data_IF_811201812645
#
_entry.id   IF_811201812645
#
_cell.length_a   1.000
_cell.length_b   1.000
_cell.length_c   1.000
_cell.angle_alpha   90.00
_cell.angle_beta   90.00
_cell.angle_gamma   90.00
#
_symmetry.space_group_name_H-M   'P 1'
#
loop_
_entity.id
_entity.type
_entity.pdbx_description
1 polymer ?
#
# COMPACT_ATOMS: atom_id res chain seq x y z
N UNK A 1 16.50 8.40 -10.57
CA UNK A 1 17.35 7.73 -9.77
C UNK A 1 16.84 6.99 -8.91
N UNK A 2 17.29 5.73 -8.13
CA UNK A 2 16.72 4.88 -7.31
C UNK A 2 16.01 5.52 -6.22
N UNK A 3 17.61 6.43 -5.67
CA UNK A 3 17.02 6.80 -4.13
C UNK A 3 15.86 8.21 -4.49
N UNK A 4 15.67 9.25 -5.52
CA UNK A 4 14.52 10.17 -5.58
C UNK A 4 13.32 9.40 -5.63
N UNK A 5 13.19 7.98 -5.94
CA UNK A 5 12.09 7.19 -6.33
C UNK A 5 11.61 6.75 -5.22
N UNK A 6 12.42 6.19 -4.40
CA UNK A 6 12.19 5.86 -3.17
C UNK A 6 11.84 6.64 -1.77
N UNK A 7 12.35 7.86 -2.00
CA UNK A 7 12.21 9.20 -1.62
C UNK A 7 10.42 9.09 -1.52
N UNK A 8 10.50 9.22 -2.99
CA UNK A 8 9.05 9.64 -3.46
C UNK A 8 7.68 8.56 -3.09
N UNK A 9 8.28 7.41 -2.87
CA UNK A 9 7.10 7.04 -2.12
C UNK A 9 7.06 6.04 -0.84
N UNK A 10 8.07 6.82 -0.55
CA UNK A 10 8.42 6.39 1.57
C UNK A 10 6.92 6.50 2.16
N UNK A 11 5.53 7.24 1.59
CA UNK A 11 4.87 7.96 2.44
C UNK A 11 3.84 6.85 2.25
N UNK A 12 3.94 5.82 1.19
CA UNK A 12 2.81 4.86 0.86
C UNK A 12 2.37 4.12 1.87
N UNK A 13 3.50 3.56 3.30
CA UNK A 13 3.32 3.65 4.17
C UNK A 13 2.10 3.91 5.34
N UNK A 14 2.05 5.11 5.00
CA UNK A 14 1.12 5.77 6.08
C UNK A 14 -0.62 5.94 5.40
N UNK A 15 -0.75 5.63 4.00
CA UNK A 15 -1.88 5.35 3.53
C UNK A 15 -2.97 4.89 4.57
N UNK A 16 -3.04 3.96 5.36
CA UNK A 16 -3.96 3.16 6.24
C UNK A 16 -2.38 2.81 7.25
N UNK A 17 -3.45 2.41 8.50
CA UNK A 17 -3.39 1.47 9.61
C UNK A 17 -3.77 0.34 9.33
N UNK A 18 -4.50 -0.31 8.67
CA UNK A 18 -5.13 -1.54 8.44
C UNK A 18 -4.67 -2.55 7.78
N UNK A 19 -2.90 -2.28 7.74
CA UNK A 19 -1.78 -3.22 6.98
C UNK A 19 -0.94 -2.99 7.13
N UNK A 20 0.04 -4.20 7.43
CA UNK A 20 1.93 -4.17 7.53
C UNK A 20 2.30 -3.82 5.82
N UNK A 21 2.86 -3.08 5.61
CA UNK A 21 3.63 -2.93 4.52
C UNK A 21 5.22 -2.88 5.16
N UNK A 22 5.69 -3.52 3.47
CA UNK A 22 7.17 -3.96 4.09
C UNK A 22 7.22 -3.07 1.97
N UNK A 23 8.04 -1.95 1.70
CA UNK A 23 8.47 -1.91 0.46
C UNK A 23 10.31 -1.88 0.43
N UNK A 24 10.58 -2.18 -0.67
CA UNK A 24 11.85 -2.58 -1.37
C UNK A 24 11.66 -2.33 -2.67
N UNK A 25 12.68 -0.90 -2.79
CA UNK A 25 12.58 -0.20 -4.29
C UNK A 25 11.40 -0.12 -4.69
N UNK A 26 10.90 -0.59 -5.79
CA UNK A 26 9.41 -0.96 -6.42
C UNK A 26 8.74 -1.79 -5.64
N UNK A 27 8.97 -2.94 -5.15
CA UNK A 27 8.40 -4.20 -4.60
C UNK A 27 7.81 -3.38 -3.46
N UNK A 28 6.57 -4.16 -3.37
CA UNK A 28 5.40 -3.76 -2.08
C UNK A 28 4.89 -4.99 -1.56
N UNK A 29 5.13 -5.36 -0.43
CA UNK A 29 4.43 -6.58 -0.51
C UNK A 29 3.46 -5.50 1.35
N UNK A 30 1.87 -6.01 1.27
CA UNK A 30 0.95 -5.76 2.53
C UNK A 30 0.73 -7.19 3.16
N UNK A 31 0.83 -7.00 4.16
CA UNK A 31 0.06 -8.02 5.30
C UNK A 31 -0.88 -7.46 6.23
N UNK A 32 -2.10 -8.06 6.04
CA UNK A 32 -3.50 -7.95 6.32
C UNK A 32 -3.74 -9.24 7.10
N UNK A 33 -4.16 -9.06 8.61
CA UNK A 33 -4.78 -10.03 9.62
C UNK A 33 -6.21 -9.70 9.95
N UNK A 34 -6.95 -10.50 9.98
CA UNK A 34 -8.38 -10.62 10.73
C UNK A 34 -8.55 -11.54 11.78
N UNK A 35 -9.33 -12.01 12.17
CA UNK A 35 -10.24 -13.11 12.93
C UNK A 35 -10.69 -13.91 12.36
N UNK A 36 -11.45 -13.25 10.86
CA UNK A 36 -12.33 -14.16 10.07
C UNK A 36 -12.12 -13.71 9.14
N UNK A 37 -11.91 -14.98 7.32
CA UNK A 37 -11.80 -14.83 6.34
C UNK A 37 -12.47 -13.47 5.60
N UNK A 38 -14.14 -13.31 6.31
CA UNK A 38 -14.71 -12.26 5.64
C UNK A 38 -14.08 -11.04 6.14
N UNK A 39 -13.81 -10.71 6.67
CA UNK A 39 -13.68 -9.37 7.77
C UNK A 39 -11.82 -9.04 6.92
N UNK A 40 -10.56 -10.04 6.74
CA UNK A 40 -9.82 -9.82 6.06
C UNK A 40 -9.64 -9.54 4.70
N UNK A 41 -10.71 -10.24 3.66
CA UNK A 41 -11.42 -9.85 2.83
C UNK A 41 -11.70 -8.29 2.49
N UNK A 42 -12.76 -8.08 3.37
CA UNK A 42 -13.20 -6.50 3.23
C UNK A 42 -11.75 -5.64 3.94
N UNK A 43 -10.90 -5.73 4.98
CA UNK A 43 -9.97 -5.10 4.78
C UNK A 43 -8.78 -4.90 3.90
N UNK A 44 -8.87 -5.92 3.29
CA UNK A 44 -8.07 -5.98 1.95
C UNK A 44 -8.54 -5.44 1.00
N UNK A 45 -9.18 -5.06 0.57
CA UNK A 45 -10.21 -4.58 -0.18
C UNK A 45 -10.08 -2.51 0.24
N UNK A 46 -10.38 -2.25 0.82
CA UNK A 46 -10.28 -1.25 1.86
C UNK A 46 -9.00 -0.57 1.17
N UNK A 47 -7.97 -1.79 1.70
CA UNK A 47 -6.10 -1.00 1.77
C UNK A 47 -5.77 -0.94 0.29
N UNK A 48 -6.57 -2.15 -0.60
CA UNK A 48 -5.94 -2.23 -1.99
C UNK A 48 -6.34 -0.73 -2.81
N UNK A 49 -7.88 -0.46 -2.20
CA UNK A 49 -8.49 0.54 -2.43
C UNK A 49 -7.91 2.39 -2.19
N UNK A 50 -7.04 2.06 -0.82
CA UNK A 50 -6.29 3.07 -0.79
C UNK A 50 -5.12 3.67 -1.48
N UNK A 51 -4.42 1.90 -1.79
CA UNK A 51 -3.16 1.90 -2.91
C UNK A 51 -3.36 2.39 -4.09
N UNK A 52 -4.32 1.94 -4.75
CA UNK A 52 -5.05 2.80 -5.94
C UNK A 52 -4.95 4.14 -6.30
N UNK A 53 -5.81 4.50 -5.02
CA UNK A 53 -5.76 6.37 -5.20
C UNK A 53 -4.40 6.83 -4.89
N UNK A 54 -3.76 6.14 -4.22
CA UNK A 54 -2.41 6.85 -4.00
C UNK A 54 -1.85 7.04 -5.19
N UNK A 55 -1.69 6.00 -5.96
CA UNK A 55 -0.80 5.61 -7.55
C UNK A 55 -1.73 6.20 -8.58
N UNK A 56 -2.86 6.57 -8.50
CA UNK A 56 -3.74 7.67 -9.04
C UNK A 56 -2.99 9.10 -9.07
N UNK A 57 -3.03 9.39 -7.74
CA UNK A 57 -2.60 10.99 -7.18
C UNK A 57 -1.13 11.40 -7.40
N UNK A 58 -0.32 10.21 -7.17
CA UNK A 58 1.19 10.76 -7.21
C UNK A 58 1.30 9.87 -8.31
N UNK A 59 0.56 9.54 -9.75
CA UNK A 59 1.16 9.29 -11.16
C UNK A 59 2.33 8.63 -11.06
N UNK A 60 1.57 7.24 -10.57
CA UNK A 60 2.45 6.20 -10.21
C UNK A 60 1.57 4.75 -11.07
N UNK A 61 0.46 5.49 -11.54
CA UNK A 61 -0.15 4.62 -12.56
C UNK A 61 -0.07 4.80 -13.84
N UNK A 62 -0.08 3.74 -14.68
CA UNK A 62 -0.18 3.56 -16.54
C UNK A 62 -1.57 3.55 -17.37
#
# INVERSE_FOLDING_TARGET
>A
GPLLFIIYINDLCNITDKGKFVLFADDTNIFIAAESKNKAYSIANKVLQAVSTYMEVNLLHI
#
